data_IF_309339459960
#
_entry.id   IF_309339459960
#
_cell.length_a   1.000
_cell.length_b   1.000
_cell.length_c   1.000
_cell.angle_alpha   90.00
_cell.angle_beta   90.00
_cell.angle_gamma   90.00
#
_symmetry.space_group_name_H-M   'P 1'
#
loop_
_entity.id
_entity.type
_entity.pdbx_description
1 polymer ?
#
# COMPACT_ATOMS: atom_id res chain seq x y z
N UNK A 1 -28.50 -6.16 24.42
CA UNK A 1 -28.05 -4.63 24.25
C UNK A 1 -28.87 -4.04 23.57
N UNK A 2 -29.36 -2.78 24.30
CA UNK A 2 -30.66 -2.17 23.51
C UNK A 2 -29.59 -0.89 22.66
N UNK A 3 -30.59 -0.70 21.39
CA UNK A 3 -30.17 -0.48 20.15
C UNK A 3 -30.39 1.32 20.27
N UNK A 4 -28.88 1.85 21.10
CA UNK A 4 -28.79 2.92 20.88
C UNK A 4 -29.22 3.94 19.89
N UNK A 5 -29.21 3.59 18.21
CA UNK A 5 -29.34 4.44 17.09
C UNK A 5 -30.70 4.67 17.73
N UNK A 6 -32.25 3.45 17.65
CA UNK A 6 -33.58 3.89 18.30
C UNK A 6 -33.89 4.72 19.22
N UNK A 7 -33.09 4.83 19.98
CA UNK A 7 -33.31 5.65 21.54
C UNK A 7 -32.96 7.02 20.77
N UNK A 8 -32.16 7.10 20.09
CA UNK A 8 -31.43 8.56 19.88
C UNK A 8 -32.68 9.49 18.58
N UNK A 9 -32.80 8.14 17.41
CA UNK A 9 -34.35 8.42 16.62
C UNK A 9 -35.54 8.75 17.40
N UNK A 10 -35.58 8.06 18.21
CA UNK A 10 -36.83 8.76 19.18
C UNK A 10 -36.65 9.88 20.41
N UNK A 11 -35.72 10.49 20.96
CA UNK A 11 -35.15 11.84 21.32
C UNK A 11 -35.58 12.80 20.34
N UNK A 12 -34.80 12.70 19.15
CA UNK A 12 -34.82 13.69 17.85
C UNK A 12 -36.33 14.02 17.43
N UNK A 13 -36.99 12.49 17.54
CA UNK A 13 -38.56 13.10 17.10
C UNK A 13 -39.42 13.46 18.33
N UNK A 14 -39.20 13.62 19.45
CA UNK A 14 -39.82 14.00 20.81
C UNK A 14 -39.50 15.69 20.83
N UNK A 15 -37.82 15.80 20.33
CA UNK A 15 -37.43 17.14 20.44
C UNK A 15 -37.96 18.19 19.25
N UNK A 16 -38.04 17.40 18.49
CA UNK A 16 -39.08 18.09 17.12
C UNK A 16 -40.42 18.13 17.45
N UNK A 17 -41.55 16.99 18.23
CA UNK A 17 -42.35 17.51 18.40
C UNK A 17 -42.73 18.60 19.80
N UNK A 18 -41.79 18.42 20.23
CA UNK A 18 -41.74 19.46 21.62
C UNK A 18 -41.16 21.23 21.22
N UNK A 19 -40.45 21.39 20.23
CA UNK A 19 -40.32 22.47 19.09
C UNK A 19 -42.20 22.72 18.36
N UNK A 20 -42.68 22.47 18.02
CA UNK A 20 -43.88 22.56 17.30
C UNK A 20 -44.90 22.28 18.50
N UNK A 21 -45.13 21.82 19.52
CA UNK A 21 -46.05 22.50 20.54
C UNK A 21 -45.67 23.16 21.71
N UNK A 22 -44.29 24.29 21.51
CA UNK A 22 -44.24 25.33 22.48
C UNK A 22 -43.92 26.66 21.79
N UNK A 23 -45.38 27.00 21.26
CA UNK A 23 -45.44 28.12 21.03
C UNK A 23 -45.56 29.34 21.93
N UNK A 24 -44.69 29.44 23.46
CA UNK A 24 -44.59 30.64 24.30
C UNK A 24 -43.13 30.51 25.44
N UNK A 25 -42.46 31.36 25.67
CA UNK A 25 -41.61 32.15 25.99
C UNK A 25 -40.67 31.55 26.85
N UNK A 26 -39.35 31.50 26.40
CA UNK A 26 -38.00 31.31 26.77
C UNK A 26 -37.52 33.08 27.13
N UNK A 27 -37.16 32.94 28.06
CA UNK A 27 -36.79 34.49 28.88
C UNK A 27 -35.20 34.83 27.94
N UNK A 28 -35.16 35.50 27.75
CA UNK A 28 -34.24 36.54 27.02
C UNK A 28 -32.68 36.07 27.59
N UNK A 29 -32.33 34.98 27.17
CA UNK A 29 -31.14 34.78 26.65
C UNK A 29 -30.54 35.50 25.40
N UNK A 30 -29.14 36.55 25.21
CA UNK A 30 -29.25 36.69 24.01
C UNK A 30 -28.64 35.56 22.85
N UNK A 31 -29.40 34.57 22.65
CA UNK A 31 -29.61 33.70 21.37
C UNK A 31 -28.92 34.55 20.27
N UNK A 32 -27.95 34.87 19.87
CA UNK A 32 -27.27 35.24 18.32
C UNK A 32 -28.06 34.55 17.56
N UNK A 33 -29.27 34.57 17.03
CA UNK A 33 -29.79 33.76 15.86
C UNK A 33 -29.42 33.89 14.40
N UNK A 34 -28.96 32.54 14.76
CA UNK A 34 -27.80 31.23 13.78
C UNK A 34 -28.99 31.76 12.81
N UNK A 35 -28.71 32.19 11.60
CA UNK A 35 -29.69 32.56 10.41
C UNK A 35 -28.84 30.60 9.87
N UNK A 36 -29.72 30.12 9.98
CA UNK A 36 -29.44 28.55 9.44
C UNK A 36 -29.26 28.36 8.21
N UNK A 37 -28.14 29.18 7.58
CA UNK A 37 -27.61 29.18 6.29
C UNK A 37 -27.30 27.62 5.86
N UNK A 38 -27.94 27.20 5.15
CA UNK A 38 -28.00 26.09 4.39
C UNK A 38 -26.28 25.84 3.61
N UNK A 39 -25.51 25.29 4.47
CA UNK A 39 -23.87 24.93 3.63
C UNK A 39 -24.27 24.02 2.58
N UNK A 40 -24.89 24.11 1.48
CA UNK A 40 -24.46 23.29 0.44
C UNK A 40 -23.39 22.55 -0.37
N UNK A 41 -22.73 21.94 0.43
CA UNK A 41 -21.47 21.24 0.56
C UNK A 41 -21.13 20.52 -0.55
N UNK A 42 -20.44 21.32 -1.74
CA UNK A 42 -20.01 20.63 -2.96
C UNK A 42 -19.27 19.72 -2.93
N UNK A 43 -19.61 18.42 -3.19
CA UNK A 43 -18.74 17.19 -3.49
C UNK A 43 -17.34 18.13 -4.37
N UNK A 44 -16.51 18.34 -3.70
CA UNK A 44 -15.51 18.67 -4.34
C UNK A 44 -14.44 17.11 -5.40
N UNK A 45 -14.57 17.50 -6.69
CA UNK A 45 -15.03 16.48 -7.44
C UNK A 45 -13.40 16.03 -7.87
N UNK A 46 -12.29 16.52 -7.66
CA UNK A 46 -11.15 15.89 -7.38
C UNK A 46 -10.79 15.34 -6.95
N UNK A 47 -11.89 15.24 -5.69
CA UNK A 47 -11.36 14.45 -4.43
C UNK A 47 -11.94 12.55 -4.90
N UNK A 48 -12.97 12.87 -5.58
CA UNK A 48 -13.56 11.28 -6.56
C UNK A 48 -12.67 10.80 -7.19
N UNK A 49 -11.79 11.11 -7.89
CA UNK A 49 -11.06 10.53 -9.23
C UNK A 49 -9.97 10.01 -8.64
N UNK A 50 -9.02 10.86 -7.57
CA UNK A 50 -8.08 10.64 -6.89
C UNK A 50 -8.34 9.12 -5.86
N UNK A 51 -9.47 8.97 -4.93
CA UNK A 51 -9.99 7.74 -4.90
C UNK A 51 -10.84 6.64 -5.65
N UNK A 52 -10.51 6.54 -6.58
CA UNK A 52 -11.15 5.45 -7.52
C UNK A 52 -9.47 5.10 -7.54
N UNK A 53 -8.34 6.43 -8.20
CA UNK A 53 -7.23 5.54 -8.84
C UNK A 53 -6.83 4.75 -7.37
N UNK A 54 -6.98 5.27 -6.00
CA UNK A 54 -6.85 4.65 -4.93
C UNK A 54 -7.08 3.67 -4.74
N UNK A 55 -8.32 3.20 -5.11
CA UNK A 55 -9.09 1.62 -4.75
C UNK A 55 -8.38 1.22 -6.05
N UNK A 56 -8.24 1.21 -7.10
CA UNK A 56 -8.09 0.27 -8.30
C UNK A 56 -6.65 0.01 -7.65
N UNK A 57 -5.91 0.87 -7.30
CA UNK A 57 -4.12 0.91 -7.01
C UNK A 57 -4.19 -0.28 -5.52
N UNK A 58 -5.14 -0.30 -4.98
CA UNK A 58 -5.28 -1.26 -3.72
C UNK A 58 -5.98 -2.57 -3.89
N UNK A 59 -6.78 -2.63 -5.37
CA UNK A 59 -7.13 -3.71 -5.42
C UNK A 59 -6.09 -4.81 -6.42
N UNK A 60 -4.84 -4.34 -7.24
CA UNK A 60 -3.60 -4.37 -7.77
C UNK A 60 -3.14 -4.91 -6.36
N UNK A 61 -2.46 -4.15 -5.64
CA UNK A 61 -1.42 -4.89 -4.78
C UNK A 61 -2.23 -6.03 -4.14
N UNK A 62 -3.86 -5.74 -3.61
CA UNK A 62 -4.52 -7.32 -3.08
C UNK A 62 -4.08 -8.91 -4.34
N UNK A 63 -4.12 -7.92 -5.05
CA UNK A 63 -3.95 -9.28 -6.44
C UNK A 63 -2.43 -9.59 -6.79
N UNK A 64 -1.37 -8.86 -6.36
CA UNK A 64 -0.19 -8.97 -6.05
C UNK A 64 0.10 -9.95 -4.52
N UNK A 65 -0.60 -9.50 -3.91
CA UNK A 65 -0.30 -10.63 -2.47
C UNK A 65 -1.29 -11.87 -2.66
N UNK A 66 -2.24 -11.95 -3.28
CA UNK A 66 -2.80 -13.17 -3.59
C UNK A 66 -1.89 -14.12 -4.79
N UNK A 67 -1.40 -13.93 -5.59
CA UNK A 67 -0.29 -14.18 -6.60
C UNK A 67 0.90 -14.36 -5.72
N UNK A 68 1.60 -13.55 -4.90
CA UNK A 68 2.84 -14.23 -4.12
C UNK A 68 2.68 -15.32 -3.24
N UNK A 69 1.44 -15.63 -2.64
CA UNK A 69 0.51 -16.32 -2.20
C UNK A 69 0.90 -17.70 -2.75
N UNK A 70 0.18 -17.66 -3.98
CA UNK A 70 -0.20 -18.79 -5.01
C UNK A 70 1.36 -19.37 -5.09
N UNK A 71 2.03 -18.34 -5.10
CA UNK A 71 3.58 -18.88 -5.56
C UNK A 71 4.03 -19.57 -4.55
N UNK A 72 3.76 -18.60 -3.23
CA UNK A 72 4.60 -19.65 -2.12
C UNK A 72 4.12 -20.42 -1.85
N UNK A 73 2.46 -20.83 -2.02
CA UNK A 73 2.54 -22.32 -1.88
C UNK A 73 2.72 -23.40 -2.95
N UNK A 74 2.65 -22.76 -4.25
CA UNK A 74 3.51 -23.78 -5.59
C UNK A 74 5.11 -23.83 -4.99
N UNK A 75 5.97 -23.71 -4.29
CA UNK A 75 7.22 -23.56 -3.88
C UNK A 75 7.47 -24.66 -2.84
N UNK A 76 6.38 -24.58 -2.00
CA UNK A 76 6.39 -25.74 -0.94
C UNK A 76 5.75 -27.12 -1.61
N UNK A 77 4.77 -27.03 -2.11
CA UNK A 77 4.27 -27.87 -2.53
C UNK A 77 5.77 -28.91 -4.17
N UNK A 78 6.37 -27.72 -4.45
CA UNK A 78 7.28 -28.59 -5.68
C UNK A 78 8.42 -29.14 -4.67
N UNK A 79 8.83 -28.52 -3.59
CA UNK A 79 9.66 -29.20 -2.67
C UNK A 79 9.53 -30.67 -1.99
N UNK A 80 8.50 -30.44 -1.60
CA UNK A 80 7.45 -32.01 -1.26
C UNK A 80 7.61 -33.09 -2.48
N UNK A 81 7.47 -32.68 -3.61
CA UNK A 81 7.33 -33.31 -4.84
C UNK A 81 7.99 -33.51 -6.12
N UNK A 82 9.55 -33.39 -5.68
CA UNK A 82 10.80 -32.80 -6.57
C UNK A 82 11.07 -33.73 -8.23
N UNK A 83 9.42 -34.18 -8.56
CA UNK A 83 9.95 -35.43 -9.53
C UNK A 83 8.78 -34.64 -10.74
N UNK A 84 8.11 -33.35 -10.57
CA UNK A 84 7.21 -33.38 -11.50
C UNK A 84 7.56 -31.88 -12.76
N UNK A 85 7.82 -31.99 -13.80
CA UNK A 85 8.28 -31.17 -14.75
C UNK A 85 7.10 -30.38 -15.17
N UNK A 86 5.99 -30.56 -15.18
CA UNK A 86 4.70 -29.42 -15.94
C UNK A 86 4.37 -28.34 -14.61
N UNK A 87 5.01 -28.26 -13.39
CA UNK A 87 4.51 -27.48 -12.46
C UNK A 87 6.05 -26.39 -12.64
N UNK A 88 6.79 -26.50 -13.23
CA UNK A 88 8.24 -25.40 -13.75
C UNK A 88 7.94 -24.55 -14.91
N UNK A 89 7.19 -25.17 -15.86
CA UNK A 89 6.92 -24.18 -16.91
C UNK A 89 5.91 -23.01 -16.43
N UNK A 90 4.83 -23.66 -15.50
CA UNK A 90 3.44 -22.72 -15.22
C UNK A 90 4.39 -21.85 -13.80
N UNK A 91 5.66 -21.89 -13.43
CA UNK A 91 6.19 -21.02 -12.18
C UNK A 91 6.88 -20.55 -12.94
N UNK A 92 7.55 -20.56 -14.07
CA UNK A 92 8.41 -19.49 -15.02
C UNK A 92 7.22 -18.05 -15.55
N UNK A 93 6.13 -18.41 -15.39
CA UNK A 93 4.77 -17.30 -16.24
C UNK A 93 4.45 -17.01 -15.02
N UNK A 94 3.95 -16.93 -13.53
CA UNK A 94 3.81 -16.97 -12.33
C UNK A 94 4.83 -15.51 -11.87
N UNK A 95 6.08 -16.36 -11.88
CA UNK A 95 6.96 -15.19 -11.80
C UNK A 95 7.43 -13.77 -12.61
N UNK A 96 7.37 -14.15 -13.82
CA UNK A 96 7.26 -12.90 -15.14
C UNK A 96 5.72 -12.18 -14.69
N UNK A 97 4.28 -12.89 -13.93
CA UNK A 97 3.33 -11.90 -14.22
C UNK A 97 3.25 -10.94 -12.78
N UNK A 98 4.22 -11.82 -11.48
CA UNK A 98 4.20 -10.97 -10.15
C UNK A 98 5.27 -9.75 -10.80
N UNK A 99 6.76 -10.00 -11.39
CA UNK A 99 7.47 -8.94 -11.64
C UNK A 99 6.87 -7.79 -12.30
N UNK A 100 6.42 -8.34 -13.38
CA UNK A 100 4.68 -7.07 -14.53
C UNK A 100 4.30 -6.13 -12.92
N UNK A 101 3.46 -7.03 -12.94
CA UNK A 101 2.30 -6.32 -11.58
C UNK A 101 3.32 -5.23 -10.66
N UNK A 102 4.27 -6.14 -9.88
CA UNK A 102 5.30 -5.16 -9.12
C UNK A 102 5.78 -4.01 -9.52
N UNK A 103 6.33 -4.26 -10.81
CA UNK A 103 6.58 -2.69 -11.68
C UNK A 103 6.16 -1.52 -11.77
N UNK A 104 4.46 -2.29 -12.56
CA UNK A 104 3.25 -1.76 -12.47
C UNK A 104 2.42 -0.62 -11.56
N UNK A 105 2.81 -1.23 -10.21
CA UNK A 105 2.47 -0.91 -9.23
C UNK A 105 3.47 0.22 -8.50
N UNK A 106 4.76 -0.20 -8.69
CA UNK A 106 5.73 0.41 -8.69
C UNK A 106 5.66 2.39 -8.93
N UNK A 107 5.48 2.28 -10.86
CA UNK A 107 5.02 3.16 -11.15
C UNK A 107 3.95 3.80 -10.76
N UNK A 108 2.68 3.29 -10.32
CA UNK A 108 1.67 4.07 -9.99
C UNK A 108 1.91 4.56 -8.49
N UNK A 109 2.37 4.23 -7.64
CA UNK A 109 2.87 4.18 -6.46
C UNK A 109 3.63 5.82 -6.52
N UNK A 110 4.68 6.02 -7.49
CA UNK A 110 5.41 7.08 -7.57
C UNK A 110 4.40 8.00 -8.31
N UNK A 111 3.55 7.81 -9.22
CA UNK A 111 2.75 8.46 -9.57
C UNK A 111 1.85 8.96 -8.70
N UNK A 112 1.68 8.41 -7.60
CA UNK A 112 0.74 8.65 -6.58
C UNK A 112 1.19 9.52 -5.60
N UNK A 113 3.00 9.37 -5.01
CA UNK A 113 3.52 10.54 -4.58
C UNK A 113 4.01 11.65 -5.07
N UNK A 114 4.13 11.93 -6.40
CA UNK A 114 3.89 12.90 -7.33
C UNK A 114 3.07 13.94 -7.54
N UNK A 115 1.26 12.90 -6.99
CA UNK A 115 0.40 13.68 -6.84
C UNK A 115 0.27 14.34 -5.55
N UNK A 116 0.42 13.66 -4.34
CA UNK A 116 0.96 14.03 -3.31
C UNK A 116 1.43 15.46 -3.08
N UNK A 117 3.33 15.31 -3.65
CA UNK A 117 3.77 16.62 -3.50
C UNK A 117 3.21 17.62 -3.90
N UNK A 118 2.32 17.47 -4.81
CA UNK A 118 1.84 18.77 -6.17
C UNK A 118 0.97 19.56 -5.28
N UNK A 119 0.13 18.55 -4.55
CA UNK A 119 -1.26 19.06 -3.83
C UNK A 119 -0.49 19.35 -2.37
N UNK A 120 0.33 19.31 -1.98
CA UNK A 120 0.77 19.94 -0.86
C UNK A 120 1.64 21.21 -0.72
N UNK A 121 1.68 21.07 -1.96
CA UNK A 121 2.54 22.95 -2.59
C UNK A 121 1.38 23.67 -3.28
N UNK A 122 0.14 22.97 -3.67
CA UNK A 122 -0.44 24.20 -4.44
C UNK A 122 -2.17 24.27 -3.36
N UNK A 123 -1.77 23.53 -1.88
CA UNK A 123 -3.18 23.64 -0.97
C UNK A 123 -2.63 23.53 0.27
N UNK A 124 -1.35 23.34 0.67
CA UNK A 124 -0.82 23.41 1.66
C UNK A 124 -0.69 21.94 2.25
N UNK A 125 -0.15 21.67 3.07
CA UNK A 125 -0.14 19.85 3.77
C UNK A 125 -0.80 19.57 4.81
N UNK A 126 -1.67 20.78 5.31
CA UNK A 126 -2.72 20.41 6.18
C UNK A 126 -4.37 20.76 5.92
N UNK A 127 -4.58 20.36 4.70
CA UNK A 127 -5.84 20.20 4.21
C UNK A 127 -5.98 18.65 4.00
N UNK A 128 -7.48 18.51 4.30
CA UNK A 128 -8.04 17.12 4.40
C UNK A 128 -7.49 16.08 2.92
N UNK A 129 -8.01 16.93 2.03
CA UNK A 129 -7.70 15.91 0.79
C UNK A 129 -6.05 15.53 0.79
N UNK A 130 -5.11 16.51 1.08
CA UNK A 130 -3.72 15.89 1.13
C UNK A 130 -3.35 15.34 2.18
N UNK A 131 -3.65 15.75 3.15
CA UNK A 131 -3.60 14.22 3.83
C UNK A 131 -4.25 12.76 3.93
N UNK A 132 -5.23 12.89 3.59
CA UNK A 132 -6.06 11.59 3.04
C UNK A 132 -4.85 11.00 1.97
N UNK A 133 -4.29 11.41 1.12
CA UNK A 133 -3.40 10.78 -0.46
C UNK A 133 -1.69 10.45 0.59
N UNK A 134 -1.61 11.47 1.11
CA UNK A 134 -0.46 11.00 1.82
C UNK A 134 -0.71 9.60 2.71
N UNK A 135 -1.39 9.51 2.99
CA UNK A 135 -1.87 8.72 4.27
C UNK A 135 -1.84 7.31 3.16
N UNK A 136 -2.91 7.58 1.95
CA UNK A 136 -3.57 6.12 1.51
C UNK A 136 -1.99 6.02 0.85
N UNK A 137 -0.90 6.37 0.35
CA UNK A 137 -0.02 6.22 -0.31
C UNK A 137 1.16 5.68 0.43
N UNK A 138 1.32 6.00 1.79
CA UNK A 138 1.91 5.67 2.53
C UNK A 138 1.47 3.71 3.22
N UNK A 139 -0.07 3.49 3.56
CA UNK A 139 -0.48 2.69 3.40
C UNK A 139 0.00 1.59 2.10
N UNK A 140 -0.12 2.02 1.18
CA UNK A 140 -0.26 0.90 -0.03
C UNK A 140 1.24 0.81 -0.49
N UNK A 141 2.04 1.88 -0.15
CA UNK A 141 3.62 1.49 -0.22
C UNK A 141 4.19 0.35 0.78
N UNK A 142 3.57 0.64 2.08
CA UNK A 142 3.61 -0.57 3.47
C UNK A 142 3.56 -1.60 2.46
N UNK A 143 2.54 -2.06 2.15
CA UNK A 143 1.72 -3.31 1.84
C UNK A 143 2.42 -3.88 0.60
N UNK A 144 2.82 -2.98 -0.28
CA UNK A 144 3.90 -3.33 -1.37
C UNK A 144 5.13 -4.17 -1.30
N UNK A 145 5.38 -3.25 -0.07
CA UNK A 145 6.82 -3.73 0.41
C UNK A 145 6.93 -4.98 0.97
N UNK A 146 5.72 -5.25 2.31
CA UNK A 146 5.41 -6.34 2.71
C UNK A 146 5.24 -7.53 1.44
N UNK A 147 4.92 -7.86 0.86
CA UNK A 147 4.29 -8.21 -0.62
C UNK A 147 5.24 -8.62 -1.22
N UNK A 148 6.34 -7.78 -1.78
CA UNK A 148 7.98 -7.78 -2.22
C UNK A 148 8.46 -8.58 -1.27
N UNK A 149 8.84 -8.31 0.45
CA UNK A 149 9.39 -8.82 0.90
C UNK A 149 9.01 -10.57 1.09
N UNK A 150 7.63 -10.58 1.00
CA UNK A 150 6.80 -11.87 1.12
C UNK A 150 7.73 -12.82 -0.06
N UNK A 151 7.73 -12.03 -1.03
CA UNK A 151 7.91 -12.71 -2.67
C UNK A 151 9.77 -13.05 -3.00
N UNK A 152 10.44 -12.57 -1.97
CA UNK A 152 11.74 -12.61 -1.91
C UNK A 152 12.12 -13.72 -0.99
N UNK A 153 11.64 -13.90 0.48
CA UNK A 153 11.46 -14.75 0.95
C UNK A 153 10.91 -16.31 0.63
N UNK A 154 10.21 -16.41 -0.26
CA UNK A 154 9.44 -17.18 -1.23
C UNK A 154 10.91 -17.75 -2.18
N UNK A 155 11.25 -17.09 -2.81
CA UNK A 155 12.26 -17.08 -3.59
C UNK A 155 14.12 -17.58 -2.87
N UNK A 156 14.37 -16.88 -1.90
CA UNK A 156 15.34 -17.31 -1.43
C UNK A 156 15.12 -18.86 -0.51
N UNK A 157 13.94 -19.41 0.08
CA UNK A 157 13.69 -20.68 0.89
C UNK A 157 14.13 -21.59 -0.37
N UNK A 158 13.14 -21.31 -1.35
CA UNK A 158 13.40 -22.28 -2.71
C UNK A 158 15.01 -22.18 -2.87
N UNK A 159 15.50 -21.68 -3.16
CA UNK A 159 17.36 -21.43 -3.65
C UNK A 159 17.85 -22.82 -2.72
N UNK A 160 17.68 -22.21 -1.59
CA UNK A 160 17.91 -23.06 -0.15
C UNK A 160 17.88 -24.51 -0.25
N UNK A 161 16.72 -24.44 -1.02
CA UNK A 161 16.44 -26.33 -0.69
C UNK A 161 16.94 -26.78 -2.00
N UNK A 162 17.16 -25.83 -3.40
CA UNK A 162 17.72 -26.54 -4.51
C UNK A 162 19.15 -26.95 -3.64
N UNK A 163 19.67 -25.94 -3.19
CA UNK A 163 21.06 -26.41 -2.99
C UNK A 163 21.42 -27.22 -1.49
N UNK A 164 20.54 -27.36 -0.87
CA UNK A 164 20.33 -28.52 -0.31
C UNK A 164 20.20 -30.29 -0.45
N UNK A 165 19.14 -30.06 -1.65
CA UNK A 165 18.82 -31.12 -2.52
C UNK A 165 20.14 -31.08 -3.66
N UNK A 166 20.73 -30.78 -4.01
CA UNK A 166 22.24 -31.11 -4.69
C UNK A 166 22.85 -31.58 -4.12
N UNK A 167 23.41 -30.45 -2.60
CA UNK A 167 24.57 -31.21 -1.72
C UNK A 167 24.28 -32.64 -1.36
N UNK A 168 22.65 -32.63 -0.80
CA UNK A 168 22.35 -34.31 -0.50
C UNK A 168 22.59 -34.97 -1.63
N UNK A 169 22.35 -35.25 -2.90
CA UNK A 169 22.24 -36.16 -3.76
C UNK A 169 24.14 -36.27 -4.04
N UNK A 170 24.87 -35.24 -3.52
CA UNK A 170 26.78 -35.48 -4.02
C UNK A 170 27.24 -36.02 -3.17
N UNK A 171 26.70 -36.04 -2.00
CA UNK A 171 26.86 -36.89 -0.76
C UNK A 171 26.35 -38.40 -1.03
N UNK A 172 25.59 -38.72 -1.17
CA UNK A 172 25.00 -39.84 -1.77
C UNK A 172 25.78 -40.64 -2.80
N UNK A 173 26.88 -39.25 -3.93
CA UNK A 173 27.28 -39.77 -5.22
C UNK A 173 28.41 -40.45 -4.46
N UNK A 174 28.87 -40.41 -3.04
CA UNK A 174 30.21 -40.32 -2.75
C UNK A 174 31.28 -38.93 -2.31
N UNK A 175 30.91 -37.78 -3.43
CA UNK A 175 31.43 -36.42 -2.80
C UNK A 175 30.79 -35.59 -1.55
N UNK A 176 32.28 -35.21 -1.00
CA UNK A 176 31.62 -34.25 0.35
C UNK A 176 31.59 -33.40 -0.33
N UNK A 177 31.19 -32.21 -0.94
CA UNK A 177 31.35 -30.94 -0.73
C UNK A 177 30.75 -29.72 -0.07
N UNK A 178 31.48 -28.69 0.25
CA UNK A 178 30.72 -27.77 1.28
C UNK A 178 29.59 -26.85 0.15
N UNK A 179 29.20 -26.49 1.30
CA UNK A 179 28.14 -25.19 0.93
C UNK A 179 28.82 -24.25 0.05
N UNK A 180 29.70 -23.87 0.15
CA UNK A 180 30.78 -22.97 -0.43
C UNK A 180 31.49 -23.17 -1.74
N UNK A 181 31.52 -24.29 -2.15
CA UNK A 181 32.39 -24.99 -3.19
C UNK A 181 31.01 -25.14 -3.78
N UNK A 182 30.30 -25.54 -3.69
CA UNK A 182 28.55 -25.87 -4.65
C UNK A 182 28.16 -24.29 -5.25
N UNK A 183 28.57 -23.40 -3.79
CA UNK A 183 28.17 -21.93 -4.24
C UNK A 183 28.73 -21.10 -5.75
N UNK A 184 30.26 -21.55 -5.48
CA UNK A 184 31.59 -21.20 -5.77
C UNK A 184 31.25 -21.95 -7.61
N UNK A 185 30.93 -23.01 -7.62
CA UNK A 185 30.52 -23.96 -8.73
C UNK A 185 29.62 -23.43 -9.60
N UNK A 186 28.78 -22.93 -9.42
CA UNK A 186 27.22 -21.86 -8.99
C UNK A 186 28.04 -20.99 -9.77
N UNK A 187 28.25 -19.76 -9.43
CA UNK A 187 28.75 -18.84 -9.85
C UNK A 187 29.91 -18.78 -10.68
N UNK A 188 30.75 -19.80 -10.86
CA UNK A 188 31.99 -19.61 -11.77
C UNK A 188 31.48 -20.30 -13.43
N UNK A 189 29.95 -20.81 -13.47
CA UNK A 189 29.99 -21.84 -14.69
C UNK A 189 30.33 -22.89 -14.63
N UNK A 190 31.23 -23.68 -14.23
CA UNK A 190 31.98 -24.75 -14.24
C UNK A 190 31.29 -25.85 -14.08
N UNK A 191 29.82 -26.25 -14.25
CA UNK A 191 28.86 -27.01 -14.11
C UNK A 191 29.64 -28.39 -15.07
N UNK A 192 29.93 -27.84 -16.55
CA UNK A 192 29.73 -28.96 -17.31
C UNK A 192 31.31 -29.94 -17.02
N UNK A 193 32.26 -29.26 -16.86
CA UNK A 193 33.30 -30.06 -16.18
C UNK A 193 33.42 -30.58 -14.70
N UNK A 194 32.48 -29.88 -13.76
CA UNK A 194 31.57 -31.11 -13.32
C UNK A 194 30.64 -32.36 -13.57
N UNK A 195 30.23 -32.08 -14.46
CA UNK A 195 28.95 -33.32 -15.03
C UNK A 195 30.46 -34.35 -15.31
N UNK A 196 31.07 -34.02 -16.17
CA UNK A 196 32.05 -35.06 -16.84
C UNK A 196 32.91 -35.79 -15.66
N UNK A 197 33.39 -35.00 -14.69
CA UNK A 197 34.20 -35.82 -13.49
C UNK A 197 32.86 -36.46 -12.85
N UNK A 198 31.89 -36.14 -12.49
CA UNK A 198 30.74 -37.11 -11.77
C UNK A 198 30.36 -38.46 -12.76
N UNK A 199 30.25 -38.11 -13.39
CA UNK A 199 30.41 -38.97 -14.58
C UNK A 199 31.18 -40.14 -14.68
N UNK A 200 32.10 -39.94 -14.57
CA UNK A 200 33.29 -40.63 -14.47
C UNK A 200 34.01 -41.46 -13.46
N UNK A 201 34.26 -40.27 -12.33
CA UNK A 201 34.18 -40.85 -10.60
C UNK A 201 33.02 -41.62 -9.78
N UNK A 202 31.97 -40.73 -10.06
CA UNK A 202 30.80 -41.02 -8.89
C UNK A 202 29.68 -42.05 -9.19
N UNK A 203 29.37 -42.89 -8.46
CA UNK A 203 28.03 -44.04 -8.37
C UNK A 203 27.06 -43.26 -8.57
N UNK A 204 26.95 -42.46 -9.56
CA UNK A 204 26.05 -41.85 -9.95
C UNK A 204 25.20 -42.14 -11.58
N UNK A 205 23.72 -42.31 -10.90
CA UNK A 205 23.03 -42.84 -12.33
C UNK A 205 22.62 -41.77 -13.19
N UNK A 206 22.17 -41.74 -14.64
CA UNK A 206 22.18 -40.83 -15.40
C UNK A 206 21.41 -39.89 -15.05
N UNK A 207 19.78 -40.51 -14.45
CA UNK A 207 19.02 -40.30 -14.36
C UNK A 207 18.77 -38.93 -12.94
N UNK A 208 20.09 -39.78 -12.09
CA UNK A 208 20.44 -38.49 -10.83
C UNK A 208 21.25 -37.31 -11.41
N UNK A 209 21.72 -37.38 -12.36
CA UNK A 209 22.82 -36.36 -12.70
C UNK A 209 21.60 -35.26 -13.76
N UNK A 210 21.08 -35.96 -14.43
CA UNK A 210 19.85 -35.13 -15.09
C UNK A 210 19.03 -34.23 -13.96
N UNK A 211 18.59 -35.28 -13.01
CA UNK A 211 17.83 -34.39 -11.51
C UNK A 211 18.83 -33.28 -11.21
N UNK A 212 19.61 -33.49 -11.28
CA UNK A 212 20.98 -32.54 -10.29
C UNK A 212 20.75 -31.32 -10.96
N UNK A 213 21.30 -31.57 -12.67
CA UNK A 213 21.37 -30.30 -13.92
C UNK A 213 19.93 -29.48 -13.94
N UNK A 214 18.79 -29.87 -13.45
CA UNK A 214 17.58 -29.55 -13.55
C UNK A 214 17.38 -28.85 -12.32
N UNK A 215 18.02 -28.89 -10.92
CA UNK A 215 17.93 -28.15 -9.86
C UNK A 215 18.84 -27.08 -9.81
N UNK A 216 20.06 -27.16 -10.58
CA UNK A 216 20.79 -26.60 -11.03
C UNK A 216 20.12 -25.51 -12.00
N UNK A 217 19.82 -25.29 -12.91
CA UNK A 217 18.95 -24.54 -14.24
C UNK A 217 18.27 -24.10 -13.47
N UNK A 218 17.25 -24.48 -12.21
CA UNK A 218 16.11 -23.67 -11.48
C UNK A 218 17.15 -23.03 -10.50
N UNK A 219 17.76 -23.39 -9.71
CA UNK A 219 18.71 -22.05 -9.10
C UNK A 219 19.19 -20.64 -9.91
N UNK A 220 19.50 -21.19 -10.90
CA UNK A 220 20.10 -19.97 -12.07
C UNK A 220 18.99 -18.97 -12.47
N UNK A 221 17.83 -19.87 -12.58
CA UNK A 221 16.25 -19.16 -12.57
C UNK A 221 16.25 -18.16 -11.59
N UNK A 222 16.21 -18.55 -10.23
CA UNK A 222 15.48 -17.90 -9.22
C UNK A 222 16.92 -17.16 -8.98
N UNK A 223 18.11 -17.19 -9.22
CA UNK A 223 18.94 -16.28 -9.25
C UNK A 223 18.86 -14.67 -9.96
N UNK A 224 17.91 -14.79 -11.21
CA UNK A 224 17.74 -13.76 -11.91
C UNK A 224 16.26 -12.97 -11.24
N UNK A 225 15.23 -13.97 -10.99
CA UNK A 225 14.51 -13.55 -10.44
C UNK A 225 14.77 -12.38 -8.59
N UNK A 226 15.99 -13.18 -8.24
CA UNK A 226 16.20 -12.29 -6.57
C UNK A 226 17.20 -11.06 -7.73
N UNK A 227 17.61 -11.08 -8.96
CA UNK A 227 18.24 -9.94 -9.18
C UNK A 227 17.48 -8.85 -9.58
N UNK A 228 15.92 -9.07 -10.05
CA UNK A 228 14.76 -8.70 -10.95
C UNK A 228 14.43 -7.98 -9.14
N UNK A 229 13.84 -8.71 -8.22
CA UNK A 229 13.30 -8.62 -7.44
C UNK A 229 14.33 -7.03 -5.85
N UNK A 230 15.99 -7.22 -6.39
CA UNK A 230 16.81 -6.47 -5.70
C UNK A 230 16.43 -5.03 -6.53
N UNK A 231 16.25 -5.15 -8.09
CA UNK A 231 15.89 -3.73 -8.96
C UNK A 231 14.53 -3.18 -7.91
N UNK A 232 13.69 -3.94 -8.12
CA UNK A 232 12.54 -3.34 -7.40
C UNK A 232 12.57 -2.75 -5.76
N UNK A 233 13.79 -3.16 -4.96
CA UNK A 233 13.89 -2.90 -3.65
C UNK A 233 14.47 -1.49 -4.18
N UNK A 234 15.64 -1.54 -4.95
CA UNK A 234 15.89 -0.15 -5.25
C UNK A 234 14.73 0.92 -5.08
N UNK A 235 13.66 0.83 -5.91
CA UNK A 235 12.35 1.60 -6.20
C UNK A 235 11.97 1.93 -4.47
N UNK A 236 11.48 0.75 -4.15
CA UNK A 236 11.04 0.77 -2.77
C UNK A 236 11.38 1.76 -1.44
N UNK A 237 13.00 1.42 -1.42
CA UNK A 237 14.11 2.15 -0.61
C UNK A 237 13.91 3.50 -0.89
N UNK A 238 13.62 4.36 -2.15
CA UNK A 238 13.13 5.67 -2.24
C UNK A 238 11.76 5.98 -1.27
N UNK A 239 10.71 4.92 -2.13
CA UNK A 239 9.71 5.44 -1.43
C UNK A 239 9.52 5.40 0.32
N UNK A 240 10.27 4.41 0.64
CA UNK A 240 10.46 4.45 2.00
C UNK A 240 11.18 5.93 2.67
N UNK A 241 12.36 6.36 2.47
CA UNK A 241 12.87 7.48 2.28
C UNK A 241 12.04 8.51 2.67
N UNK A 242 11.00 8.60 1.34
CA UNK A 242 9.98 9.89 1.23
C UNK A 242 8.83 9.48 2.52
N UNK A 243 8.55 8.35 3.03
CA UNK A 243 7.22 8.30 4.04
C UNK A 243 7.71 8.71 5.39
N UNK A 244 9.48 9.16 5.57
CA UNK A 244 9.44 9.22 6.96
C UNK A 244 8.73 8.60 8.28
N UNK A 245 8.53 8.79 9.30
CA UNK A 245 8.15 8.33 10.64
C UNK A 245 6.70 8.14 10.40
N UNK A 246 6.16 8.41 9.93
CA UNK A 246 4.69 9.23 9.64
C UNK A 246 3.62 7.08 9.17
N UNK A 247 3.70 6.32 9.84
CA UNK A 247 3.37 5.01 9.15
C UNK A 247 2.17 4.69 10.60
N UNK A 248 2.77 5.58 11.91
CA UNK A 248 1.71 5.38 12.50
C UNK A 248 1.54 7.03 13.85
N UNK A 249 1.01 7.34 13.51
CA UNK A 249 0.31 9.16 13.83
C UNK A 249 -0.99 9.59 14.02
N UNK A 250 -1.36 8.82 14.42
CA UNK A 250 -3.22 9.18 14.49
C UNK A 250 -3.05 10.45 14.97
N UNK A 251 -1.95 10.86 16.26
CA UNK A 251 -1.77 11.48 16.77
C UNK A 251 -1.83 13.63 16.17
N UNK A 252 -0.62 13.40 15.24
CA UNK A 252 -0.10 13.89 14.16
C UNK A 252 -1.28 14.11 13.30
N UNK A 253 -2.08 13.69 12.76
CA UNK A 253 -2.94 14.08 11.94
C UNK A 253 -4.36 14.38 13.01
N UNK A 254 -4.25 13.92 14.10
CA UNK A 254 -5.11 14.69 14.80
C UNK A 254 -4.84 16.08 15.42
N UNK A 255 -3.83 16.57 15.81
CA UNK A 255 -2.76 17.99 16.02
C UNK A 255 -3.06 18.66 14.62
N UNK A 256 -2.78 18.53 13.37
CA UNK A 256 -2.52 18.89 12.22
C UNK A 256 -4.30 19.56 11.92
N UNK A 257 -5.63 18.65 12.44
CA UNK A 257 -6.67 19.05 11.84
C UNK A 257 -6.97 20.05 13.07
N UNK A 258 -6.49 20.08 14.48
CA UNK A 258 -6.64 21.07 15.38
C UNK A 258 -6.08 22.42 14.64
N UNK A 259 -5.35 22.11 14.47
CA UNK A 259 -4.50 23.24 14.32
C UNK A 259 -5.30 23.99 12.62
N UNK A 260 -5.72 23.49 11.74
CA UNK A 260 -6.52 23.51 10.63
C UNK A 260 -7.98 24.37 10.96
N UNK A 261 -8.86 23.50 12.13
CA UNK A 261 -9.47 24.33 12.53
C UNK A 261 -9.92 25.17 13.60
N UNK A 262 -8.54 25.65 13.73
CA UNK A 262 -8.30 26.93 14.74
C UNK A 262 -7.86 27.71 13.62
N UNK A 263 -7.07 27.91 12.54
CA UNK A 263 -6.72 28.87 11.36
C UNK A 263 -8.15 29.01 10.75
N UNK A 264 -9.27 28.21 10.82
CA UNK A 264 -10.56 28.46 10.10
C UNK A 264 -10.74 29.30 10.86
N UNK A 265 -11.30 28.97 12.16
CA UNK A 265 -11.85 29.54 13.34
C UNK A 265 -11.99 31.09 12.94
N UNK A 266 -10.07 31.12 13.34
CA UNK A 266 -9.64 32.48 12.89
C UNK A 266 -10.02 33.43 12.04
N UNK A 267 -9.96 33.06 10.78
CA UNK A 267 -10.68 33.25 9.33
C UNK A 267 -12.07 33.65 9.16
N UNK A 268 -13.04 32.52 10.25
CA UNK A 268 -14.45 32.90 10.23
C UNK A 268 -14.30 34.51 11.39
N UNK A 269 -13.87 34.45 12.63
CA UNK A 269 -13.65 35.49 12.97
C UNK A 269 -13.52 36.45 12.50
N UNK A 270 -12.20 36.77 11.50
CA UNK A 270 -12.18 38.05 10.64
C UNK A 270 -13.61 38.28 9.54
N UNK A 271 -13.92 37.09 9.05
CA UNK A 271 -15.03 37.54 8.12
C UNK A 271 -16.05 38.04 8.79
N UNK A 272 -16.67 37.55 9.61
CA UNK A 272 -17.47 37.79 10.90
C UNK A 272 -17.11 39.67 10.79
N UNK A 273 -16.44 39.55 11.52
CA UNK A 273 -15.97 41.54 12.04
C UNK A 273 -15.90 42.03 10.62
N UNK A 274 -15.54 41.16 9.12
CA UNK A 274 -15.44 42.38 7.72
C UNK A 274 -17.21 42.25 7.58
N UNK A 275 -18.17 41.50 7.66
CA UNK A 275 -19.37 41.44 7.45
C UNK A 275 -19.86 42.75 7.93
N UNK A 276 -19.70 42.89 9.84
CA UNK A 276 -20.28 43.61 10.90
C UNK A 276 -19.60 45.17 10.02
N UNK A 277 -18.61 45.47 9.62
CA UNK A 277 -17.96 46.48 9.67
C UNK A 277 -18.30 46.82 7.82
N UNK A 278 -19.03 45.91 7.17
CA UNK A 278 -19.34 46.36 5.75
C UNK A 278 -20.11 47.61 5.30
N UNK A 279 -19.03 48.81 4.50
CA UNK A 279 -19.32 50.15 4.75
C UNK A 279 -20.84 50.26 3.84
N UNK A 280 -21.51 49.26 3.35
CA UNK A 280 -23.24 49.43 2.47
C UNK A 280 -24.06 49.35 3.74
N UNK A 281 -23.43 48.68 5.03
CA UNK A 281 -24.28 48.38 6.05
C UNK A 281 -24.10 49.81 7.49
N UNK A 282 -23.36 50.72 7.23
CA UNK A 282 -23.07 51.53 8.12
C UNK A 282 -23.29 52.78 7.83
N UNK A 283 -23.32 52.65 6.27
CA UNK A 283 -23.07 53.97 5.92
C UNK A 283 -24.43 54.19 5.55
N UNK A 284 -24.96 53.38 4.50
CA UNK A 284 -26.66 53.24 3.97
C UNK A 284 -27.45 52.79 4.62
N UNK A 285 -27.87 53.47 6.11
CA UNK A 285 -29.57 53.25 6.61
C UNK A 285 -30.23 53.81 6.37
N UNK A 286 -29.98 54.80 5.30
CA UNK A 286 -31.04 55.37 5.41
C UNK A 286 -31.59 55.78 3.66
N UNK A 287 -30.70 55.29 2.63
CA UNK A 287 -31.19 55.86 1.45
C UNK A 287 -31.35 54.74 0.33
N UNK A 288 -30.58 53.07 0.54
CA UNK A 288 -30.44 52.38 -0.45
C UNK A 288 -32.02 51.17 -0.48
N UNK A 289 -32.99 51.10 -1.33
CA UNK A 289 -33.73 50.31 -1.20
C UNK A 289 -33.23 48.72 -1.34
N UNK A 290 -31.84 48.76 -1.57
CA UNK A 290 -31.24 46.88 -1.19
C UNK A 290 -30.74 46.53 -0.03
N UNK A 291 -31.11 46.89 1.28
CA UNK A 291 -31.49 46.51 2.45
C UNK A 291 -32.80 46.09 3.49
N UNK A 292 -32.96 45.73 2.89
CA UNK A 292 -34.55 44.73 3.14
C UNK A 292 -34.13 43.13 2.89
#
# INVERSE_FOLDING_TARGET
>A
MRDRLQEFKLRVKELQIAGENNGATVQEEEQEEFEQQAIIYEKEPITERHLHEIQKLQNEINNLVEEVGKFSQQQRSLVSSMRRFSVLKKEGNLAREIKSQAEHIGRSLDELSRAVRRAEGEQGAARAAVRILAAQHAFLSHRYRQAMLAYNGAIAAKQDKCRTFILRQLEVAGKELSEEEVNDMLQQGKWEIFNENLLTEAKITKAQLSEIEQRHKELVNLENQIKDVKELFIQISILVEEQGQMINNIEIYMNNTQEYTQASKEKFGLAVRYKKRNPCKVICCWCCPCCR
#
